data_IF_688218209241
#
_entry.id   IF_688218209241
#
_cell.length_a   1.000
_cell.length_b   1.000
_cell.length_c   1.000
_cell.angle_alpha   90.00
_cell.angle_beta   90.00
_cell.angle_gamma   90.00
#
_symmetry.space_group_name_H-M   'P 1'
#
loop_
_entity.id
_entity.type
_entity.pdbx_description
1 polymer ?
#
# COMPACT_ATOMS: atom_id res chain seq x y z
N UNK A 1 -5.39 -9.75 -12.42
CA UNK A 1 -4.62 -8.68 -11.55
C UNK A 1 -5.29 -7.46 -11.81
N UNK A 2 -5.81 -6.81 -10.40
CA UNK A 2 -5.94 -5.35 -10.25
C UNK A 2 -4.73 -4.53 -10.82
N UNK A 3 -5.38 -3.49 -11.12
CA UNK A 3 -4.60 -2.23 -11.92
C UNK A 3 -3.93 -1.39 -10.46
N UNK A 4 -2.46 -1.49 -10.59
CA UNK A 4 -1.82 -0.89 -9.99
C UNK A 4 -1.44 0.93 -10.18
N UNK A 5 -1.72 1.69 -9.77
CA UNK A 5 -1.67 3.03 -9.74
C UNK A 5 -0.60 4.32 -9.20
N UNK A 6 -0.25 4.76 -9.49
CA UNK A 6 0.95 5.86 -8.85
C UNK A 6 0.25 6.77 -8.67
N UNK A 7 0.07 7.47 -7.21
CA UNK A 7 -0.41 8.67 -6.62
C UNK A 7 1.04 9.64 -6.44
N UNK A 8 0.81 10.60 -6.56
CA UNK A 8 1.97 11.83 -6.54
C UNK A 8 1.99 12.91 -6.32
N UNK A 9 2.35 13.85 -5.02
CA UNK A 9 1.77 15.58 -5.14
C UNK A 9 3.14 15.76 -6.12
N UNK A 10 2.46 16.76 -6.84
CA UNK A 10 3.25 17.54 -7.75
C UNK A 10 2.93 18.77 -7.56
N UNK A 11 4.35 19.29 -6.87
CA UNK A 11 4.38 20.81 -6.45
C UNK A 11 3.52 21.96 -7.25
N UNK A 12 2.86 23.02 -6.94
CA UNK A 12 2.46 24.07 -7.63
C UNK A 12 1.06 22.83 -8.35
N UNK A 13 0.68 21.97 -8.51
CA UNK A 13 -0.14 21.07 -9.58
C UNK A 13 -1.37 20.11 -8.57
N UNK A 14 -0.57 19.99 -7.32
CA UNK A 14 -1.60 19.22 -6.75
C UNK A 14 -1.29 17.51 -6.57
N UNK A 15 -2.35 16.92 -6.41
CA UNK A 15 -2.33 15.31 -6.52
C UNK A 15 -2.49 15.03 -7.72
N UNK A 16 -2.06 13.98 -8.13
CA UNK A 16 -1.69 12.98 -9.32
C UNK A 16 -1.60 11.62 -9.67
N UNK A 17 -2.82 11.31 -10.21
CA UNK A 17 -2.92 9.93 -10.53
C UNK A 17 -2.13 9.50 -12.03
N UNK A 18 -0.89 8.61 -11.77
CA UNK A 18 -0.08 8.64 -12.94
C UNK A 18 -0.44 6.72 -13.06
N UNK A 19 0.06 6.66 -14.64
CA UNK A 19 -0.27 4.94 -15.59
C UNK A 19 1.49 5.46 -15.65
N UNK A 20 2.67 4.53 -15.28
CA UNK A 20 3.83 4.91 -16.29
C UNK A 20 4.23 6.49 -16.28
N UNK A 21 4.53 7.07 -17.16
CA UNK A 21 4.76 8.79 -17.89
C UNK A 21 3.18 9.38 -18.07
N UNK A 22 1.82 8.87 -18.28
CA UNK A 22 0.53 9.24 -18.38
C UNK A 22 0.16 9.90 -16.91
N UNK A 23 -0.21 11.33 -16.80
CA UNK A 23 -1.05 11.66 -16.20
C UNK A 23 -2.32 11.08 -16.31
N UNK A 24 -3.17 10.38 -15.32
CA UNK A 24 -4.32 10.26 -15.97
C UNK A 24 -5.36 11.19 -15.43
N UNK A 25 -5.25 11.88 -14.67
CA UNK A 25 -6.05 12.97 -13.66
C UNK A 25 -5.14 13.43 -12.77
N UNK A 26 -5.41 14.97 -12.00
CA UNK A 26 -4.78 16.18 -10.84
C UNK A 26 -5.87 16.30 -10.11
N UNK A 27 -6.24 16.55 -8.79
CA UNK A 27 -6.67 16.75 -7.88
C UNK A 27 -6.18 17.97 -6.70
N UNK A 28 -7.21 18.85 -6.49
CA UNK A 28 -6.28 19.38 -5.47
C UNK A 28 -6.16 18.62 -4.08
N UNK A 29 -7.10 17.62 -3.88
CA UNK A 29 -6.63 17.07 -2.52
C UNK A 29 -6.29 15.46 -2.37
N UNK A 30 -5.32 14.83 -1.85
CA UNK A 30 -5.22 13.86 -1.82
C UNK A 30 -6.21 12.56 -1.73
N UNK A 31 -7.12 12.76 -0.91
CA UNK A 31 -8.57 11.95 -1.10
C UNK A 31 -9.16 11.67 -2.28
N UNK A 32 -8.98 13.13 -3.14
CA UNK A 32 -9.68 13.25 -4.41
C UNK A 32 -9.41 12.01 -5.36
N UNK A 33 -7.68 12.13 -5.33
CA UNK A 33 -6.90 11.47 -6.07
C UNK A 33 -6.74 9.68 -5.55
N UNK A 34 -6.91 9.64 -4.01
CA UNK A 34 -7.19 8.15 -3.86
C UNK A 34 -9.02 7.55 -3.78
N UNK A 35 -9.73 8.31 -4.42
CA UNK A 35 -11.04 8.13 -4.27
C UNK A 35 -11.01 7.72 -5.95
N UNK A 36 -10.46 8.48 -6.74
CA UNK A 36 -10.57 7.71 -8.44
C UNK A 36 -10.07 6.49 -8.39
N UNK A 37 -9.02 6.40 -7.87
CA UNK A 37 -8.06 5.05 -7.72
C UNK A 37 -9.34 4.01 -6.89
N UNK A 38 -10.02 4.46 -5.81
CA UNK A 38 -10.93 3.11 -5.56
C UNK A 38 -12.22 3.13 -6.51
N UNK A 39 -12.36 4.10 -7.29
CA UNK A 39 -13.56 4.13 -8.41
C UNK A 39 -13.02 3.17 -9.44
N UNK A 40 -11.86 2.94 -9.51
CA UNK A 40 -11.39 1.97 -10.77
C UNK A 40 -10.61 0.56 -10.46
N UNK A 41 -11.26 0.10 -9.46
CA UNK A 41 -11.04 -0.55 -8.46
C UNK A 41 -9.41 -1.11 -8.77
N UNK A 42 -8.71 -0.14 -8.77
CA UNK A 42 -7.49 0.07 -8.76
C UNK A 42 -7.11 -0.43 -6.85
N UNK A 43 -5.13 -0.12 -6.74
CA UNK A 43 -4.86 -0.35 -5.76
C UNK A 43 -3.65 1.23 -6.01
N UNK A 44 -3.27 1.93 -4.78
CA UNK A 44 -2.23 2.32 -4.81
C UNK A 44 -1.09 1.71 -5.08
N UNK A 45 0.22 2.21 -5.39
CA UNK A 45 1.43 2.08 -6.11
C UNK A 45 2.56 2.29 -4.63
N UNK A 46 2.21 1.35 -4.00
CA UNK A 46 3.61 1.79 -2.86
C UNK A 46 4.99 1.78 -2.98
N UNK A 47 5.94 2.47 -2.16
CA UNK A 47 7.04 2.23 -2.64
C UNK A 47 7.65 0.92 -1.24
N UNK A 48 8.45 0.20 -1.85
CA UNK A 48 8.92 -0.66 -0.51
C UNK A 48 10.49 -1.16 -0.94
N UNK A 49 10.64 -1.39 0.54
CA UNK A 49 12.37 -1.45 1.01
C UNK A 49 12.12 -2.39 1.94
N UNK A 50 13.32 -3.06 1.67
CA UNK A 50 13.37 -3.98 3.17
C UNK A 50 13.83 -3.08 4.41
N UNK A 51 12.79 -3.71 5.35
CA UNK A 51 13.11 -3.18 7.18
C UNK A 51 13.91 -3.06 7.83
N UNK A 52 14.82 -1.75 8.09
CA UNK A 52 15.76 -1.80 8.76
C UNK A 52 15.78 -1.70 10.01
N UNK A 53 16.33 -3.18 11.09
CA UNK A 53 16.05 -3.08 11.85
C UNK A 53 17.32 -3.64 13.09
N UNK A 54 17.99 -2.39 13.78
CA UNK A 54 19.23 -2.38 14.14
C UNK A 54 20.35 -2.75 13.28
N UNK A 55 20.26 -1.82 12.64
CA UNK A 55 20.94 -2.07 11.33
C UNK A 55 21.10 -3.05 10.26
N UNK A 56 20.26 -4.26 10.45
CA UNK A 56 20.01 -4.89 9.98
C UNK A 56 18.70 -5.27 8.79
N UNK A 57 19.01 -5.66 7.69
CA UNK A 57 17.85 -5.51 7.17
C UNK A 57 17.72 -7.54 6.55
N UNK A 58 16.70 -8.04 6.93
CA UNK A 58 16.28 -9.40 6.93
C UNK A 58 15.72 -9.51 5.47
N UNK A 59 15.99 -10.67 5.06
CA UNK A 59 15.74 -10.67 3.51
C UNK A 59 14.40 -10.85 3.35
N UNK A 60 13.60 -10.94 4.42
CA UNK A 60 12.22 -11.41 4.10
C UNK A 60 11.14 -10.28 4.99
N UNK A 61 11.83 -9.48 5.23
CA UNK A 61 11.06 -8.30 6.06
C UNK A 61 11.28 -6.62 5.05
N UNK A 62 9.63 -6.57 4.51
CA UNK A 62 9.58 -5.39 3.97
C UNK A 62 8.57 -4.34 4.63
N UNK A 63 8.92 -3.07 4.27
CA UNK A 63 8.45 -1.70 4.63
C UNK A 63 7.85 -1.27 3.54
N UNK A 64 6.69 -0.73 3.46
CA UNK A 64 5.77 -0.11 2.30
C UNK A 64 5.22 1.54 2.94
N UNK A 65 5.57 2.22 1.56
CA UNK A 65 5.55 3.88 2.12
C UNK A 65 5.03 4.04 1.66
N UNK A 66 4.39 5.38 1.60
CA UNK A 66 3.98 6.52 0.61
C UNK A 66 4.70 7.60 1.29
N UNK A 67 5.41 7.85 0.38
CA UNK A 67 5.99 9.49 0.37
C UNK A 67 6.97 9.07 1.68
N UNK A 68 7.06 10.19 2.57
CA UNK A 68 7.99 9.67 3.71
C UNK A 68 7.59 9.28 4.72
N UNK A 69 5.90 8.48 4.56
CA UNK A 69 5.77 7.48 6.04
C UNK A 69 5.51 6.14 5.25
N UNK A 70 5.90 5.84 6.37
CA UNK A 70 5.53 3.52 6.63
C UNK A 70 4.20 3.82 7.04
N UNK A 71 3.58 3.02 6.32
CA UNK A 71 2.23 2.71 5.84
C UNK A 71 1.75 1.04 6.25
N UNK A 72 3.18 0.71 6.02
CA UNK A 72 2.79 -0.68 6.32
C UNK A 72 4.05 -1.67 6.27
N UNK A 73 3.63 -3.30 6.41
CA UNK A 73 4.87 -4.40 6.49
C UNK A 73 4.21 -5.33 5.34
N UNK A 74 5.05 -6.63 5.40
CA UNK A 74 4.99 -7.68 5.11
C UNK A 74 5.91 -8.33 5.55
N UNK A 75 5.87 -9.57 6.29
CA UNK A 75 6.98 -10.70 6.70
C UNK A 75 6.94 -11.58 6.46
N UNK A 76 7.80 -12.90 5.74
CA UNK A 76 7.43 -13.84 5.69
C UNK A 76 8.08 -14.92 7.00
N UNK A 77 7.14 -15.67 7.23
CA UNK A 77 6.97 -16.68 8.31
C UNK A 77 8.25 -17.74 8.02
N UNK A 78 9.51 -17.69 8.90
CA UNK A 78 10.62 -18.83 8.53
C UNK A 78 10.26 -20.19 9.18
N UNK A 79 9.80 -20.11 10.01
CA UNK A 79 9.48 -21.27 11.01
C UNK A 79 8.67 -21.92 11.87
N UNK A 80 8.39 -23.03 12.12
CA UNK A 80 6.82 -23.27 12.45
C UNK A 80 6.10 -24.14 11.29
N UNK A 81 4.78 -24.64 11.85
CA UNK A 81 4.06 -24.98 11.13
C UNK A 81 3.22 -24.33 9.93
N UNK A 82 3.41 -23.35 9.88
CA UNK A 82 3.07 -21.73 9.11
C UNK A 82 4.27 -20.80 8.05
N UNK A 83 5.45 -22.12 8.17
CA UNK A 83 6.39 -21.67 7.58
C UNK A 83 6.53 -21.72 6.11
N UNK A 84 6.87 -20.11 5.54
CA UNK A 84 6.49 -19.98 3.98
C UNK A 84 5.12 -19.01 4.12
N UNK A 85 4.35 -19.08 5.23
CA UNK A 85 3.51 -17.67 5.00
C UNK A 85 4.06 -16.21 4.70
N UNK A 86 2.98 -15.66 4.44
CA UNK A 86 3.28 -14.32 4.29
C UNK A 86 2.46 -13.16 5.58
N UNK A 87 2.33 -12.72 6.53
CA UNK A 87 1.51 -11.45 7.04
C UNK A 87 2.26 -10.44 6.51
N UNK A 88 1.08 -9.78 6.28
CA UNK A 88 0.67 -7.95 6.43
C UNK A 88 0.22 -7.45 6.98
N UNK A 89 0.39 -6.15 7.30
CA UNK A 89 -0.55 -5.16 7.92
C UNK A 89 -0.09 -3.75 7.15
N UNK A 90 -1.49 -3.07 7.29
CA UNK A 90 -1.58 -1.75 7.14
C UNK A 90 -1.18 -1.14 7.96
N UNK A 91 -0.80 -0.24 8.74
CA UNK A 91 -0.93 0.62 9.66
C UNK A 91 -2.00 1.32 10.16
N UNK A 92 -2.16 1.80 8.89
CA UNK A 92 -3.36 2.73 9.10
C UNK A 92 -4.74 1.77 8.97
N UNK A 93 -5.38 2.31 9.82
CA UNK A 93 -6.40 1.36 10.26
C UNK A 93 -6.45 -0.31 10.69
N UNK A 94 -5.01 -0.29 10.52
CA UNK A 94 -5.06 -1.63 11.86
C UNK A 94 -5.38 -2.88 10.85
N UNK A 95 -5.74 -3.16 9.48
CA UNK A 95 -6.26 -4.11 8.43
C UNK A 95 -5.01 -5.11 8.50
N UNK A 96 -4.82 -6.51 8.29
CA UNK A 96 -4.11 -7.62 8.61
C UNK A 96 -4.71 -9.06 8.25
N UNK A 97 -3.18 -9.67 7.36
CA UNK A 97 -3.73 -10.82 7.23
C UNK A 97 -2.66 -11.78 6.88
N UNK A 98 -2.80 -13.13 6.98
CA UNK A 98 -1.65 -14.18 6.39
C UNK A 98 -1.95 -14.94 5.05
N UNK A 99 -1.56 -14.70 4.09
CA UNK A 99 -1.56 -15.24 2.67
C UNK A 99 -0.25 -16.22 2.38
N UNK A 100 -0.41 -16.66 1.01
CA UNK A 100 0.84 -17.86 0.60
C UNK A 100 1.83 -17.10 0.02
N UNK A 101 1.96 -16.00 -0.59
CA UNK A 101 2.52 -15.30 -1.32
C UNK A 101 3.13 -13.84 -1.22
N UNK A 102 4.32 -13.74 -1.54
CA UNK A 102 4.59 -12.04 -0.90
C UNK A 102 3.86 -11.14 -1.57
N UNK A 103 2.69 -11.37 -3.00
CA UNK A 103 2.28 -10.78 -4.51
C UNK A 103 1.11 -10.37 -3.50
N UNK A 104 0.68 -11.09 -2.98
CA UNK A 104 -0.93 -11.03 -1.87
C UNK A 104 -0.87 -10.09 -0.51
N UNK A 105 0.12 -10.60 -0.24
CA UNK A 105 0.80 -9.77 1.15
C UNK A 105 0.62 -8.28 0.45
N UNK A 106 1.67 -7.68 -0.31
CA UNK A 106 1.70 -6.93 -1.22
C UNK A 106 0.08 -6.13 -1.61
N UNK A 107 -0.70 -7.32 -2.52
CA UNK A 107 -1.89 -6.68 -2.49
C UNK A 107 -2.83 -5.55 -1.48
N UNK A 108 -2.93 -7.04 -0.52
CA UNK A 108 -3.73 -6.57 1.14
C UNK A 108 -3.14 -5.43 1.38
N UNK A 109 -1.67 -5.04 1.92
CA UNK A 109 -1.56 -3.80 2.32
C UNK A 109 -1.87 -2.55 0.84
N UNK A 110 -1.25 -2.57 0.13
CA UNK A 110 -1.84 -1.47 -1.02
C UNK A 110 -3.42 -1.19 -0.62
N UNK A 111 -4.25 -2.33 -1.29
CA UNK A 111 -5.70 -2.09 -1.08
C UNK A 111 -6.29 -1.35 0.23
N UNK A 112 -5.60 -1.79 1.39
CA UNK A 112 -6.27 -1.36 2.90
C UNK A 112 -5.94 -0.07 2.59
N UNK A 113 -4.50 0.55 2.41
CA UNK A 113 -4.12 1.94 2.59
C UNK A 113 -4.78 2.59 1.55
N UNK A 114 -5.41 1.93 0.19
CA UNK A 114 -5.67 2.91 -0.90
C UNK A 114 -7.47 3.38 -0.22
N UNK A 115 -8.33 2.05 0.26
CA UNK A 115 -9.51 2.40 0.64
C UNK A 115 -9.61 3.30 1.80
N UNK A 116 -8.56 2.75 3.08
CA UNK A 116 -8.74 3.82 4.26
C UNK A 116 -8.30 5.11 4.08
N UNK A 117 -7.59 5.93 3.13
CA UNK A 117 -7.18 7.40 3.16
C UNK A 117 -8.61 7.66 2.56
N UNK A 118 -10.03 7.36 1.76
CA UNK A 118 -11.09 7.76 1.55
C UNK A 118 -12.09 7.05 2.88
N UNK A 119 -11.58 6.21 3.54
CA UNK A 119 -12.73 5.69 4.68
C UNK A 119 -13.40 4.98 3.53
N UNK A 120 -13.06 4.68 2.53
CA UNK A 120 -14.47 3.32 1.84
C UNK A 120 -15.27 1.88 2.88
N UNK A 121 -13.83 1.48 3.82
CA UNK A 121 -14.61 0.61 4.61
C UNK A 121 -15.41 0.84 5.75
N UNK A 122 -15.42 2.13 6.35
CA UNK A 122 -15.91 2.71 7.70
C UNK A 122 -17.33 2.85 7.31
N UNK A 123 -18.09 1.90 7.85
CA UNK A 123 -19.57 2.08 8.53
C UNK A 123 -19.88 3.48 9.11
N UNK A 124 -20.60 4.20 8.53
CA UNK A 124 -21.05 4.95 9.64
C UNK A 124 -21.97 4.16 10.38
N UNK A 125 -21.67 3.94 11.62
CA UNK A 125 -22.31 3.95 13.35
C UNK A 125 -23.07 4.92 13.28
#
# INVERSE_FOLDING_TARGET
MSERLKVRFAYQRGWQVVDGSTILQTFEKKEGAFQFVVDRGARVWLEWSRTVIGGKAPPSDFAASFMQDTVGRILKTLHGTEAGTWFWSCYEGGANGRVSTKDEAVFGVERSYTRRVVKADWRAI
#
